data_IF_310647981528
#
_entry.id   IF_310647981528
#
_cell.length_a   1.000
_cell.length_b   1.000
_cell.length_c   1.000
_cell.angle_alpha   90.00
_cell.angle_beta   90.00
_cell.angle_gamma   90.00
#
_symmetry.space_group_name_H-M   'P 1'
#
loop_
_entity.id
_entity.type
_entity.pdbx_description
1 polymer ?
#
# COMPACT_ATOMS: atom_id res chain seq x y z
N UNK A 1 -3.33 -1.16 26.39
CA UNK A 1 -1.79 -1.11 25.70
C UNK A 1 -2.15 -1.18 24.16
N UNK A 2 -1.69 -0.38 23.06
CA UNK A 2 -1.69 -0.36 21.82
C UNK A 2 -0.71 -1.88 21.34
N UNK A 3 -1.09 -2.42 20.25
CA UNK A 3 -0.22 -3.39 20.18
C UNK A 3 -0.56 -2.93 18.02
N UNK A 4 1.15 -2.52 17.82
CA UNK A 4 1.56 -2.66 16.60
C UNK A 4 2.07 -3.78 16.23
N UNK A 5 1.38 -4.40 15.06
CA UNK A 5 1.09 -5.63 14.36
C UNK A 5 2.18 -5.90 13.11
N UNK A 6 3.25 -6.30 13.35
CA UNK A 6 4.49 -6.55 11.89
C UNK A 6 4.54 -7.80 11.57
N UNK A 7 4.48 -8.21 10.45
CA UNK A 7 5.70 -9.37 10.09
C UNK A 7 7.03 -9.38 9.84
N UNK A 8 7.71 -10.59 10.52
CA UNK A 8 8.89 -10.28 11.36
C UNK A 8 9.92 -10.85 9.89
N UNK A 9 9.13 -11.11 9.07
CA UNK A 9 10.33 -11.25 7.50
C UNK A 9 10.60 -9.82 7.15
N UNK A 10 10.30 -8.70 7.14
CA UNK A 10 9.80 -7.81 6.81
C UNK A 10 10.70 -6.31 7.54
N UNK A 11 11.98 -6.30 7.59
CA UNK A 11 12.48 -5.59 8.41
C UNK A 11 12.10 -3.87 8.39
N UNK A 12 12.43 -3.03 6.87
CA UNK A 12 11.31 -2.21 6.60
C UNK A 12 10.04 -1.67 7.85
N UNK A 13 9.25 -2.78 7.31
CA UNK A 13 7.75 -2.63 8.14
C UNK A 13 8.58 -2.49 9.92
N UNK A 14 9.16 -3.20 10.52
CA UNK A 14 10.04 -3.39 11.65
C UNK A 14 10.29 -1.87 11.91
N UNK A 15 11.25 -1.54 11.24
CA UNK A 15 11.82 -0.32 11.46
C UNK A 15 10.74 0.61 11.45
N UNK A 16 9.75 0.74 10.74
CA UNK A 16 9.06 1.81 10.70
C UNK A 16 7.75 1.97 11.75
N UNK A 17 7.61 0.59 12.41
CA UNK A 17 6.87 0.16 13.80
C UNK A 17 7.40 0.40 14.88
N UNK A 18 9.12 0.55 15.02
CA UNK A 18 10.09 1.17 15.65
C UNK A 18 10.23 2.50 16.07
N UNK A 19 9.43 3.02 14.72
CA UNK A 19 9.66 4.62 14.67
C UNK A 19 8.17 5.13 15.42
N UNK A 20 6.98 4.41 15.11
CA UNK A 20 5.79 4.43 15.22
C UNK A 20 5.84 4.40 17.06
N UNK A 21 6.05 3.20 17.23
CA UNK A 21 5.78 3.23 18.86
C UNK A 21 6.35 4.00 19.26
N UNK A 22 7.54 4.43 19.23
CA UNK A 22 8.30 5.60 20.37
C UNK A 22 8.10 7.14 19.69
N UNK A 23 7.02 7.10 18.67
CA UNK A 23 6.34 8.85 18.66
C UNK A 23 5.16 8.64 19.44
N UNK A 24 4.50 7.58 19.47
CA UNK A 24 3.25 7.27 20.28
C UNK A 24 3.43 7.36 22.02
N UNK A 25 4.50 6.66 22.67
CA UNK A 25 4.86 6.81 23.64
C UNK A 25 5.50 7.92 24.40
N UNK A 26 6.21 8.61 23.41
CA UNK A 26 6.17 10.01 23.89
C UNK A 26 5.34 11.33 23.59
N UNK A 27 3.97 10.81 23.17
CA UNK A 27 2.76 11.47 23.57
C UNK A 27 2.08 10.87 24.45
N UNK A 28 2.37 9.81 25.22
CA UNK A 28 2.11 9.68 26.30
C UNK A 28 0.48 7.70 25.98
N UNK A 29 0.77 7.71 24.99
CA UNK A 29 0.38 6.01 24.90
C UNK A 29 1.38 4.95 25.41
N UNK A 30 0.56 3.92 25.93
CA UNK A 30 1.28 2.89 25.76
C UNK A 30 1.16 1.58 24.98
N UNK A 31 2.46 1.80 23.79
CA UNK A 31 2.48 1.18 23.13
C UNK A 31 3.55 -0.02 22.46
N UNK A 32 3.82 -1.15 21.83
CA UNK A 32 4.44 -2.28 22.16
C UNK A 32 4.10 -2.68 20.74
N UNK A 33 5.34 -3.35 19.96
CA UNK A 33 5.55 -3.85 19.20
C UNK A 33 5.30 -5.77 18.72
N UNK A 34 4.19 -5.95 18.06
CA UNK A 34 3.92 -7.10 17.82
C UNK A 34 4.32 -7.84 16.73
N UNK A 35 5.73 -8.99 16.71
CA UNK A 35 6.02 -9.09 15.87
C UNK A 35 5.59 -10.41 16.28
N UNK A 36 5.17 -10.88 14.28
CA UNK A 36 4.98 -12.13 14.45
C UNK A 36 5.29 -13.14 12.90
N UNK A 37 5.08 -14.55 12.53
CA UNK A 37 5.77 -14.50 10.97
C UNK A 37 4.23 -13.92 10.36
N UNK A 38 4.64 -14.31 8.88
CA UNK A 38 3.96 -13.85 7.71
C UNK A 38 2.29 -14.51 7.58
N UNK A 39 2.02 -15.71 8.43
CA UNK A 39 0.87 -16.57 8.12
C UNK A 39 -0.04 -15.96 9.17
N UNK A 40 0.64 -16.03 10.81
CA UNK A 40 -0.32 -15.13 11.48
C UNK A 40 -0.60 -13.98 11.48
N UNK A 41 0.16 -12.83 10.77
CA UNK A 41 0.08 -11.75 10.60
C UNK A 41 -1.10 -11.71 9.49
N UNK A 42 -1.29 -12.55 8.31
CA UNK A 42 -2.60 -12.43 7.67
C UNK A 42 -3.46 -13.15 8.23
N UNK A 43 -3.27 -13.92 8.91
CA UNK A 43 -4.65 -14.35 9.60
C UNK A 43 -5.30 -13.16 11.04
N UNK A 44 -4.57 -12.74 11.56
CA UNK A 44 -4.76 -11.49 12.42
C UNK A 44 -5.69 -10.32 11.45
N UNK A 45 -4.89 -10.19 10.24
CA UNK A 45 -5.24 -9.25 9.50
C UNK A 45 -6.54 -9.19 9.01
N UNK A 46 -7.01 -10.55 8.75
CA UNK A 46 -8.25 -11.21 7.81
C UNK A 46 -9.68 -11.24 8.99
N UNK A 47 -8.69 -11.64 10.63
CA UNK A 47 -9.74 -11.42 11.57
C UNK A 47 -10.02 -10.39 12.48
N UNK A 48 -9.30 -9.27 11.60
CA UNK A 48 -9.46 -7.85 12.57
C UNK A 48 -8.86 -8.10 13.94
N UNK A 49 -7.93 -8.83 14.41
CA UNK A 49 -6.91 -8.77 15.71
C UNK A 49 -6.15 -8.35 15.44
N UNK A 50 -5.93 -6.54 15.27
CA UNK A 50 -5.26 -5.65 16.05
C UNK A 50 -5.03 -4.52 15.91
N UNK A 51 -4.88 -3.43 16.63
CA UNK A 51 -5.24 -1.91 16.92
C UNK A 51 -4.66 -1.49 15.49
N UNK A 52 -3.24 -1.31 15.68
CA UNK A 52 -2.38 -0.96 14.00
C UNK A 52 -1.75 -1.70 13.26
N UNK A 53 -1.47 -2.12 12.13
CA UNK A 53 -0.49 -3.01 11.51
C UNK A 53 -0.06 -2.53 10.34
N UNK A 54 1.10 -2.46 10.49
CA UNK A 54 1.72 -1.63 9.53
C UNK A 54 2.08 -2.73 8.04
N UNK A 55 1.47 -1.86 6.98
CA UNK A 55 0.98 -2.94 5.86
C UNK A 55 1.37 -2.09 4.40
N UNK A 56 1.10 -2.90 3.39
CA UNK A 56 1.11 -1.88 2.31
C UNK A 56 0.31 -2.83 0.68
N UNK A 57 -0.46 -1.82 -0.44
CA UNK A 57 -1.07 -2.54 -1.30
C UNK A 57 -0.45 -2.47 -2.61
N UNK A 58 -0.45 -3.55 -3.51
CA UNK A 58 -0.09 -3.27 -4.74
C UNK A 58 -1.23 -3.21 -5.40
N UNK A 59 -1.14 -1.95 -5.93
CA UNK A 59 -1.97 -1.51 -6.96
C UNK A 59 -2.14 -2.12 -8.18
N UNK A 60 -3.48 -2.26 -8.98
CA UNK A 60 -3.45 -2.50 -10.42
C UNK A 60 -3.38 -1.23 -11.42
N UNK A 61 -3.46 -1.43 -12.77
CA UNK A 61 -3.09 -0.14 -13.35
C UNK A 61 -4.23 0.74 -13.46
N UNK A 62 -5.76 0.38 -13.23
CA UNK A 62 -6.78 1.06 -13.21
C UNK A 62 -7.11 1.95 -12.35
N UNK A 63 -6.12 1.96 -11.30
CA UNK A 63 -6.23 2.40 -9.87
C UNK A 63 -7.77 2.10 -8.89
N UNK A 64 -8.47 1.17 -9.26
CA UNK A 64 -8.93 1.09 -8.55
C UNK A 64 -9.03 0.50 -6.73
N UNK A 65 -9.43 1.64 -6.51
CA UNK A 65 -9.44 1.49 -4.48
C UNK A 65 -10.26 0.73 -3.72
N UNK A 66 -11.38 0.03 -4.77
CA UNK A 66 -12.84 -0.65 -4.13
C UNK A 66 -12.25 -1.40 -3.62
N UNK A 67 -11.81 -2.92 -3.29
CA UNK A 67 -11.57 -3.75 -3.31
C UNK A 67 -11.12 -3.35 -1.50
N UNK A 68 -10.06 -1.94 -1.77
CA UNK A 68 -9.60 -1.25 -0.05
C UNK A 68 -10.32 -0.56 0.60
N UNK A 69 -11.41 0.07 -0.10
CA UNK A 69 -12.04 1.54 0.49
C UNK A 69 -13.39 1.22 0.58
N UNK A 70 -13.85 0.58 0.05
CA UNK A 70 -15.67 -0.11 -0.57
C UNK A 70 -15.99 -0.47 1.16
N UNK A 71 -16.71 -0.33 1.48
CA UNK A 71 -17.78 -0.82 2.65
C UNK A 71 -17.69 -2.74 2.47
N UNK A 72 -17.87 -2.94 1.29
CA UNK A 72 -17.60 -4.47 1.05
C UNK A 72 -16.56 -4.78 0.52
N UNK A 73 -15.30 -4.60 0.42
CA UNK A 73 -14.35 -4.73 -0.62
C UNK A 73 -13.87 -6.02 0.42
N UNK A 74 -13.42 -6.66 -0.09
CA UNK A 74 -12.40 -7.63 -0.18
C UNK A 74 -10.86 -8.08 0.90
N UNK A 75 -10.56 -6.42 0.24
CA UNK A 75 -9.49 -6.05 1.26
C UNK A 75 -9.25 -5.42 2.33
N UNK A 76 -10.80 -4.65 2.59
CA UNK A 76 -11.36 -4.38 3.90
C UNK A 76 -11.18 -4.75 5.03
N UNK A 77 -9.81 -4.35 5.52
CA UNK A 77 -9.22 -4.91 6.21
C UNK A 77 -9.41 -4.05 7.91
N UNK A 78 -9.49 -2.72 7.80
CA UNK A 78 -9.79 -1.97 8.93
C UNK A 78 -11.38 -1.57 8.69
N UNK A 79 -12.03 -2.71 8.51
CA UNK A 79 -13.21 -2.55 8.41
C UNK A 79 -14.11 -1.13 8.12
N UNK A 80 -13.53 -0.48 7.04
CA UNK A 80 -13.42 1.07 7.10
C UNK A 80 -15.51 0.99 6.47
N UNK A 81 -16.22 1.73 6.39
CA UNK A 81 -17.30 1.93 6.15
C UNK A 81 -17.99 3.12 5.85
N UNK A 82 -18.17 4.25 4.99
CA UNK A 82 -19.04 5.45 4.47
C UNK A 82 -19.63 4.86 3.13
N UNK A 83 -20.80 5.49 2.69
CA UNK A 83 -21.73 5.98 1.94
C UNK A 83 -21.18 6.06 1.04
N UNK A 84 -20.16 7.73 1.78
CA UNK A 84 -20.29 9.00 0.21
C UNK A 84 -18.30 8.09 -0.33
N UNK A 85 -17.77 7.31 0.58
CA UNK A 85 -16.69 6.68 -0.07
C UNK A 85 -17.27 5.79 -1.11
N UNK A 86 -18.06 4.63 -1.08
CA UNK A 86 -18.81 3.83 -1.84
C UNK A 86 -19.08 4.84 -2.68
N UNK A 87 -19.95 5.41 -2.99
CA UNK A 87 -20.26 6.68 -4.10
C UNK A 87 -19.38 7.31 -4.71
N UNK A 88 -18.24 7.63 -4.13
CA UNK A 88 -17.13 8.45 -5.04
C UNK A 88 -16.26 7.82 -5.71
N UNK A 89 -15.78 5.91 -4.87
CA UNK A 89 -15.27 5.24 -5.59
C UNK A 89 -16.05 4.34 -6.80
N UNK A 90 -17.43 4.12 -6.81
CA UNK A 90 -18.33 4.35 -7.89
C UNK A 90 -18.72 5.29 -9.15
N UNK A 91 -18.26 6.78 -8.94
CA UNK A 91 -18.48 7.33 -9.69
C UNK A 91 -16.54 7.74 -10.59
N UNK A 92 -15.58 7.76 -9.55
CA UNK A 92 -14.63 7.39 -10.44
C UNK A 92 -14.03 6.30 -11.03
N UNK A 93 -14.61 5.43 -11.03
CA UNK A 93 -14.44 4.11 -12.05
C UNK A 93 -15.62 4.37 -13.03
N UNK A 94 -16.89 4.90 -12.97
CA UNK A 94 -17.47 5.13 -14.11
C UNK A 94 -17.29 6.43 -15.04
N UNK A 95 -16.62 7.38 -14.41
CA UNK A 95 -16.68 8.95 -15.07
C UNK A 95 -14.77 8.57 -16.36
N UNK A 96 -15.09 9.14 -17.22
CA UNK A 96 -14.50 9.02 -18.43
C UNK A 96 -14.35 10.80 -18.94
N UNK A 97 -13.12 10.79 -19.86
CA UNK A 97 -13.01 12.14 -20.23
C UNK A 97 -12.41 12.72 -19.42
N UNK A 98 -12.84 14.21 -19.80
CA UNK A 98 -12.45 15.42 -19.36
C UNK A 98 -12.62 15.57 -17.64
N UNK A 99 -13.72 14.94 -17.17
CA UNK A 99 -14.37 14.47 -16.16
C UNK A 99 -13.99 13.98 -15.41
N UNK A 100 -12.85 12.84 -15.96
CA UNK A 100 -12.09 12.21 -14.93
C UNK A 100 -11.34 12.58 -13.86
N UNK A 101 -10.65 13.42 -13.75
CA UNK A 101 -9.44 13.89 -13.19
C UNK A 101 -10.20 14.47 -12.32
N UNK A 102 -11.49 15.15 -12.04
CA UNK A 102 -12.69 15.71 -11.38
C UNK A 102 -12.65 15.23 -10.56
N UNK A 103 -13.18 13.43 -10.66
CA UNK A 103 -13.62 12.55 -10.08
C UNK A 103 -13.05 11.73 -9.07
N UNK A 104 -11.64 11.80 -9.76
CA UNK A 104 -10.30 11.46 -8.76
C UNK A 104 -10.40 12.27 -7.53
N UNK A 105 -9.90 13.63 -7.98
CA UNK A 105 -9.72 14.56 -6.50
C UNK A 105 -10.85 14.52 -5.87
N UNK A 106 -12.02 14.43 -6.08
CA UNK A 106 -13.33 14.28 -5.05
C UNK A 106 -13.07 13.05 -4.18
N UNK A 107 -12.40 12.25 -4.85
CA UNK A 107 -11.76 10.51 -4.39
C UNK A 107 -10.86 10.42 -3.42
N UNK A 108 -9.95 11.39 -3.60
CA UNK A 108 -8.51 11.96 -2.59
C UNK A 108 -9.40 12.55 -1.40
N UNK A 109 -9.27 13.64 -2.11
CA UNK A 109 -10.04 14.46 -0.64
C UNK A 109 -10.66 13.96 0.22
N UNK A 110 -11.78 12.88 -0.25
CA UNK A 110 -12.34 12.67 0.75
C UNK A 110 -11.68 11.23 1.89
N UNK A 111 -10.12 10.75 1.00
CA UNK A 111 -10.07 10.03 1.61
C UNK A 111 -8.76 10.39 2.61
N UNK A 112 -8.46 12.02 1.97
CA UNK A 112 -7.31 12.28 3.54
C UNK A 112 -8.23 13.24 4.15
N UNK A 113 -9.34 13.47 4.20
CA UNK A 113 -10.34 13.42 5.14
C UNK A 113 -10.60 12.34 6.35
N UNK A 114 -11.06 11.49 5.37
CA UNK A 114 -11.47 10.56 6.44
C UNK A 114 -9.95 9.13 7.32
N UNK A 115 -8.90 9.52 6.62
CA UNK A 115 -7.72 8.95 6.94
C UNK A 115 -7.87 7.44 7.36
N UNK A 116 -8.90 6.40 6.44
CA UNK A 116 -9.03 5.12 6.66
C UNK A 116 -7.59 4.56 6.72
N UNK A 117 -6.71 5.19 5.99
CA UNK A 117 -5.50 3.98 6.33
C UNK A 117 -4.09 5.76 6.30
N UNK A 118 -2.75 5.57 6.94
CA UNK A 118 -2.01 7.17 6.93
C UNK A 118 -0.76 6.24 6.39
N UNK A 119 -1.01 7.20 4.82
CA UNK A 119 0.16 6.76 4.27
C UNK A 119 1.33 7.17 4.51
N UNK A 120 2.58 6.25 4.26
CA UNK A 120 3.77 6.48 4.58
C UNK A 120 4.51 6.77 3.45
N UNK A 121 4.85 6.09 2.27
CA UNK A 121 5.40 6.65 0.98
C UNK A 121 4.95 5.04 0.59
N UNK A 122 6.13 5.46 -1.28
CA UNK A 122 6.29 4.43 -2.04
C UNK A 122 7.29 3.71 -1.91
N UNK A 123 7.03 2.48 -1.95
CA UNK A 123 8.28 1.37 -1.61
C UNK A 123 8.89 1.40 -3.43
N UNK A 124 10.21 2.33 -3.42
CA UNK A 124 11.07 2.35 -4.74
C UNK A 124 11.65 1.19 -5.00
N UNK A 125 11.75 0.78 -6.19
CA UNK A 125 12.31 -0.42 -6.46
C UNK A 125 13.45 -0.74 -6.98
N UNK A 126 14.76 -1.09 -7.26
CA UNK A 126 16.08 -0.89 -8.00
C UNK A 126 16.29 -2.21 -9.28
N UNK A 127 16.77 -2.15 -10.13
CA UNK A 127 17.28 -3.06 -11.22
C UNK A 127 18.69 -2.67 -11.05
N UNK A 128 19.19 -4.19 -10.69
CA UNK A 128 20.67 -4.41 -10.87
C UNK A 128 20.87 -4.95 -11.94
N UNK A 129 21.88 -4.14 -13.21
CA UNK A 129 21.98 -5.21 -14.51
C UNK A 129 23.47 -5.63 -14.39
N UNK A 130 23.56 -6.53 -14.97
CA UNK A 130 24.98 -7.18 -14.89
C UNK A 130 25.62 -5.45 -15.94
N UNK A 131 27.02 -5.13 -15.70
CA UNK A 131 28.06 -4.29 -16.45
C UNK A 131 28.44 -4.84 -18.18
N UNK A 132 27.87 -6.02 -18.54
CA UNK A 132 27.90 -6.50 -19.56
C UNK A 132 26.63 -6.10 -20.67
N UNK A 133 25.62 -6.06 -20.09
CA UNK A 133 24.29 -5.12 -20.54
C UNK A 133 24.94 -3.65 -20.76
N UNK A 134 24.95 -3.05 -22.38
CA UNK A 134 25.59 -1.98 -22.28
C UNK A 134 24.19 -1.06 -22.81
N UNK A 135 22.99 -1.07 -23.69
CA UNK A 135 21.83 -0.79 -24.43
C UNK A 135 20.50 -1.61 -24.18
N UNK A 136 19.43 -0.71 -24.26
CA UNK A 136 18.17 -1.68 -24.66
C UNK A 136 17.27 -1.97 -23.11
N UNK A 137 18.36 -2.13 -22.12
CA UNK A 137 17.38 -1.67 -20.51
C UNK A 137 16.32 -0.31 -20.20
N UNK A 138 15.13 -0.79 -20.72
CA UNK A 138 13.91 -0.43 -20.75
C UNK A 138 12.76 -0.84 -19.51
N UNK A 139 13.26 -1.50 -18.36
CA UNK A 139 12.13 -1.85 -17.60
C UNK A 139 11.03 -1.04 -17.47
N UNK A 140 9.94 -1.59 -16.93
CA UNK A 140 8.76 -0.48 -16.17
C UNK A 140 7.87 -1.38 -15.15
N UNK A 141 7.08 -0.82 -14.04
CA UNK A 141 6.94 -1.75 -12.98
C UNK A 141 6.63 -2.56 -12.72
N UNK A 142 5.82 -3.34 -13.75
CA UNK A 142 4.73 -4.70 -13.90
C UNK A 142 5.85 -5.43 -14.70
N UNK A 143 6.92 -4.75 -15.32
CA UNK A 143 7.97 -5.79 -15.89
C UNK A 143 9.20 -4.98 -16.42
N UNK A 144 9.93 -6.08 -15.35
CA UNK A 144 11.19 -5.58 -15.11
C UNK A 144 12.40 -5.72 -16.32
N UNK A 145 11.95 -7.09 -17.23
CA UNK A 145 12.38 -7.44 -18.57
C UNK A 145 11.80 -6.98 -19.74
N UNK A 146 11.57 -6.11 -19.61
CA UNK A 146 10.42 -5.20 -20.97
C UNK A 146 11.55 -5.26 -21.86
N UNK A 147 11.28 -5.17 -23.01
CA UNK A 147 12.26 -5.25 -24.65
C UNK A 147 13.20 -5.89 -24.28
N UNK A 148 13.45 -6.88 -23.20
CA UNK A 148 14.51 -8.24 -22.88
C UNK A 148 15.44 -8.77 -24.20
N UNK A 149 14.70 -9.12 -25.41
CA UNK A 149 14.89 -9.26 -27.10
C UNK A 149 15.83 -7.94 -27.73
N UNK A 150 16.54 -7.03 -26.95
CA UNK A 150 16.66 -5.30 -27.59
C UNK A 150 17.78 -5.65 -26.54
N UNK A 151 18.13 -5.94 -25.76
CA UNK A 151 19.13 -6.10 -24.61
C UNK A 151 21.04 -6.27 -25.32
N UNK A 152 21.37 -5.41 -25.39
CA UNK A 152 22.97 -5.39 -26.08
C UNK A 152 23.39 -6.03 -24.93
N UNK A 153 24.49 -7.26 -25.01
CA UNK A 153 25.55 -8.03 -24.59
C UNK A 153 27.08 -7.47 -25.18
N UNK A 154 27.79 -6.90 -23.92
CA UNK A 154 29.42 -7.01 -24.33
C UNK A 154 29.60 -8.12 -24.89
N UNK A 155 30.72 -7.88 -26.06
CA UNK A 155 31.70 -9.34 -26.17
C UNK A 155 32.28 -9.31 -24.92
#
# INVERSE_FOLDING_TARGET
MVSVLVNKENEARIQIAKSLVESLNSIGFKAEITEVDFDEYMKRISEKSFDIFIGGFKFSYDNDLSEILATNGSMNYVSYSDSRMDSLLANAQNTYGEAQENAFYSLQEHIINELPYISIGFVKKRLFVSGRIKEGVSPYECNVFNNIENWILSN
#
